data_IF_036727020084
#
_entry.id   IF_036727020084
#
_cell.length_a   1.000
_cell.length_b   1.000
_cell.length_c   1.000
_cell.angle_alpha   90.00
_cell.angle_beta   90.00
_cell.angle_gamma   90.00
#
_symmetry.space_group_name_H-M   'P 1'
#
loop_
_entity.id
_entity.type
_entity.pdbx_description
1 polymer ?
#
# COMPACT_ATOMS: atom_id res chain seq x y z
N UNK A 1 42.39 0.28 18.12
CA UNK A 1 41.81 -0.69 16.77
C UNK A 1 42.25 0.14 15.49
N UNK A 2 43.20 1.18 15.21
CA UNK A 2 43.96 1.68 13.94
C UNK A 2 44.82 1.19 13.93
N UNK A 3 45.91 1.26 14.92
CA UNK A 3 46.65 0.77 15.12
C UNK A 3 47.63 -0.92 15.16
N UNK A 4 46.46 -1.61 15.17
CA UNK A 4 46.17 -3.17 14.64
C UNK A 4 45.92 -3.74 13.42
N UNK A 5 44.86 -2.64 13.00
CA UNK A 5 44.66 -2.56 11.31
C UNK A 5 45.61 -2.31 10.55
N UNK A 6 46.05 -1.44 10.67
CA UNK A 6 47.30 -0.90 10.02
C UNK A 6 49.14 -0.92 10.30
N UNK A 7 49.19 -2.09 11.02
CA UNK A 7 50.29 -2.30 11.65
C UNK A 7 51.12 -3.30 10.25
N UNK A 8 52.19 -2.67 10.22
CA UNK A 8 53.30 -3.22 8.93
C UNK A 8 54.77 -3.98 10.01
N UNK A 9 55.40 -4.89 9.26
CA UNK A 9 56.59 -5.47 9.65
C UNK A 9 57.79 -4.28 10.05
N UNK A 10 57.92 -2.72 9.79
CA UNK A 10 58.33 -2.16 10.23
C UNK A 10 57.63 -1.40 11.03
N UNK A 11 56.42 -1.56 12.21
CA UNK A 11 55.92 -0.94 12.86
C UNK A 11 54.67 -0.05 12.26
N UNK A 12 54.00 0.69 13.31
CA UNK A 12 52.84 1.72 12.75
C UNK A 12 53.09 3.25 12.41
N UNK A 13 52.83 3.63 11.06
CA UNK A 13 53.09 4.75 10.60
C UNK A 13 51.68 5.15 9.94
N UNK A 14 51.48 6.77 10.26
CA UNK A 14 50.65 7.39 9.99
C UNK A 14 50.11 7.67 8.56
N UNK A 15 51.30 7.94 7.77
CA UNK A 15 51.26 8.00 6.15
C UNK A 15 51.26 7.02 5.62
N UNK A 16 51.58 4.88 5.86
CA UNK A 16 51.58 4.27 6.09
C UNK A 16 49.74 3.66 5.78
N UNK A 17 49.64 4.08 7.31
CA UNK A 17 48.02 3.44 7.46
C UNK A 17 47.04 4.48 6.70
N UNK A 18 47.23 6.17 6.27
CA UNK A 18 46.36 6.56 5.22
C UNK A 18 46.99 6.38 4.12
N UNK A 19 47.54 5.90 3.71
CA UNK A 19 47.78 4.93 1.83
C UNK A 19 47.00 3.85 2.19
N UNK A 20 47.33 3.03 3.26
CA UNK A 20 46.25 1.51 3.23
C UNK A 20 45.01 1.93 3.36
N UNK A 21 44.46 3.08 4.19
CA UNK A 21 42.82 3.24 4.28
C UNK A 21 42.29 3.79 2.86
N UNK A 22 43.11 4.77 1.87
CA UNK A 22 42.52 4.93 0.66
C UNK A 22 42.47 3.90 -0.23
N UNK A 23 43.80 3.13 -0.19
CA UNK A 23 43.46 1.67 -1.06
C UNK A 23 42.60 0.70 -0.70
N UNK A 24 41.82 0.48 0.56
CA UNK A 24 40.92 -0.20 0.75
C UNK A 24 39.62 0.99 0.57
N UNK A 25 39.66 2.15 0.46
CA UNK A 25 38.33 2.52 0.37
C UNK A 25 38.05 2.34 -1.38
N UNK A 26 39.29 3.04 -2.02
CA UNK A 26 39.25 2.45 -3.42
C UNK A 26 38.93 0.65 -3.88
N UNK A 27 39.51 -0.10 -3.05
CA UNK A 27 39.34 -1.40 -3.49
C UNK A 27 38.25 -1.79 -3.05
N UNK A 28 37.22 -1.25 -2.18
CA UNK A 28 35.85 -1.51 -1.60
C UNK A 28 34.84 -0.92 -2.94
N UNK A 29 35.43 0.30 -3.06
CA UNK A 29 34.51 1.06 -4.21
C UNK A 29 34.83 0.47 -5.77
N UNK A 30 35.40 -0.38 -6.10
CA UNK A 30 36.16 -1.71 -7.26
C UNK A 30 35.33 -3.03 -7.52
N UNK A 31 34.82 -3.46 -6.01
CA UNK A 31 33.56 -4.25 -6.25
C UNK A 31 32.51 -4.09 -6.85
N UNK A 32 31.77 -5.22 -8.01
CA UNK A 32 30.61 -4.77 -8.45
C UNK A 32 29.67 -5.06 -7.54
N UNK A 33 28.91 -3.89 -7.65
CA UNK A 33 27.17 -4.47 -6.28
C UNK A 33 27.02 -5.64 -6.86
N UNK A 34 26.44 -6.22 -5.60
CA UNK A 34 26.27 -7.37 -5.55
C UNK A 34 25.05 -7.37 -6.59
N UNK A 35 23.96 -6.51 -6.62
CA UNK A 35 22.97 -6.07 -7.75
C UNK A 35 23.55 -5.91 -8.81
N UNK A 36 24.24 -5.21 -9.62
CA UNK A 36 25.15 -5.49 -10.85
C UNK A 36 25.21 -6.66 -11.17
N UNK A 37 25.81 -7.46 -10.10
CA UNK A 37 26.67 -9.17 -10.49
C UNK A 37 25.48 -10.16 -11.16
N UNK A 38 23.98 -9.76 -10.57
CA UNK A 38 23.53 -10.57 -10.52
C UNK A 38 22.17 -9.97 -11.65
N UNK A 39 21.81 -10.64 -13.17
CA UNK A 39 20.78 -9.93 -13.55
C UNK A 39 19.50 -10.47 -12.77
N UNK A 40 19.13 -11.76 -12.23
CA UNK A 40 18.14 -12.03 -11.40
C UNK A 40 17.85 -10.80 -10.46
N UNK A 41 18.54 -10.50 -9.46
CA UNK A 41 18.35 -9.50 -8.76
C UNK A 41 17.74 -7.63 -9.20
N UNK A 42 18.43 -7.63 -10.50
CA UNK A 42 18.21 -6.33 -11.43
C UNK A 42 16.89 -6.61 -11.69
N UNK A 43 16.58 -7.86 -12.27
CA UNK A 43 15.27 -8.43 -13.35
C UNK A 43 14.00 -8.21 -11.83
N UNK A 44 14.39 -8.53 -10.45
CA UNK A 44 13.05 -8.96 -9.40
C UNK A 44 12.84 -7.23 -8.86
N UNK A 45 13.92 -6.48 -8.85
CA UNK A 45 13.95 -5.20 -8.57
C UNK A 45 12.94 -4.24 -9.03
N UNK A 46 13.69 -4.63 -10.59
CA UNK A 46 13.14 -3.80 -11.55
C UNK A 46 11.53 -3.93 -11.83
N UNK A 47 10.99 -4.88 -11.68
CA UNK A 47 9.51 -5.50 -11.93
C UNK A 47 9.13 -5.00 -10.56
N UNK A 48 9.51 -5.56 -9.07
CA UNK A 48 8.56 -5.11 -8.04
C UNK A 48 8.66 -3.29 -8.07
N UNK A 49 9.55 -2.79 -8.29
CA UNK A 49 9.55 -1.33 -8.77
C UNK A 49 8.38 -0.92 -9.44
N UNK A 50 8.26 -1.41 -10.56
CA UNK A 50 6.84 -1.13 -11.20
C UNK A 50 5.74 -1.52 -10.21
N UNK A 51 5.55 -1.82 -9.61
CA UNK A 51 4.40 -2.19 -8.62
C UNK A 51 4.45 -1.94 -7.69
N UNK A 52 5.39 -0.42 -7.67
CA UNK A 52 5.38 0.25 -6.74
C UNK A 52 5.71 -0.04 -5.49
N UNK A 53 6.20 -1.11 -4.96
CA UNK A 53 7.25 -1.61 -3.67
C UNK A 53 8.57 -0.74 -3.73
N UNK A 54 8.04 -0.28 -2.21
CA UNK A 54 9.12 0.11 -1.32
C UNK A 54 10.67 -0.48 -1.88
N UNK A 55 11.81 -0.53 -1.57
CA UNK A 55 13.04 -0.97 -1.72
C UNK A 55 13.11 -1.58 -0.08
N UNK A 56 12.65 -1.18 0.76
CA UNK A 56 12.43 -2.37 2.20
C UNK A 56 11.61 -3.26 2.09
N UNK A 57 10.12 -3.05 1.21
CA UNK A 57 9.93 -4.05 0.91
C UNK A 57 10.21 -5.37 -0.09
N UNK A 58 10.66 -4.79 -1.12
CA UNK A 58 11.57 -5.90 -1.73
C UNK A 58 12.67 -6.24 -1.20
N UNK A 59 13.83 -5.68 -0.04
CA UNK A 59 14.71 -6.40 0.77
C UNK A 59 14.00 -7.54 1.16
N UNK A 60 13.33 -7.41 1.94
CA UNK A 60 12.56 -8.51 2.92
C UNK A 60 11.57 -9.41 2.46
N UNK A 61 11.38 -9.31 0.74
CA UNK A 61 10.64 -10.64 0.32
C UNK A 61 11.39 -11.42 -0.69
N UNK A 62 12.56 -10.64 -1.16
CA UNK A 62 13.02 -11.36 -1.87
C UNK A 62 14.03 -12.56 -1.83
N UNK A 63 14.17 -12.48 -0.33
CA UNK A 63 14.51 -14.40 0.40
C UNK A 63 13.74 -14.96 0.33
N UNK A 64 12.49 -14.66 0.04
CA UNK A 64 11.21 -15.56 0.35
C UNK A 64 10.83 -15.92 -1.17
N UNK A 65 10.79 -14.99 -2.21
CA UNK A 65 10.28 -15.36 -3.49
C UNK A 65 11.54 -15.72 -4.20
N UNK A 66 13.18 -15.19 -4.29
CA UNK A 66 14.26 -16.03 -5.28
C UNK A 66 15.42 -16.41 -4.30
N UNK A 67 15.14 -16.72 -3.41
CA UNK A 67 16.26 -17.37 -2.76
C UNK A 67 17.55 -16.30 -2.39
N UNK A 68 17.52 -14.96 -2.73
CA UNK A 68 18.50 -14.09 -2.95
C UNK A 68 18.32 -12.98 -1.42
N UNK A 69 19.53 -12.30 -0.99
CA UNK A 69 19.25 -11.90 0.16
C UNK A 69 20.07 -10.57 -0.06
N UNK A 70 19.31 -9.23 -0.06
CA UNK A 70 19.64 -7.94 0.30
C UNK A 70 19.56 -6.47 1.10
N UNK A 71 20.26 -5.71 1.17
CA UNK A 71 19.66 -4.77 2.37
C UNK A 71 19.27 -3.48 1.26
N UNK A 72 17.65 -3.34 1.87
CA UNK A 72 17.15 -2.52 1.53
C UNK A 72 18.13 -0.97 1.17
N UNK A 73 19.28 -0.54 2.02
CA UNK A 73 20.13 0.51 1.92
C UNK A 73 21.21 0.03 0.44
N UNK A 74 21.38 -1.17 0.22
CA UNK A 74 21.75 -1.54 -0.96
C UNK A 74 21.19 -1.23 -2.47
N UNK A 75 19.96 -1.69 -2.31
CA UNK A 75 18.62 -1.06 -3.36
C UNK A 75 18.65 0.54 -3.38
N UNK A 76 18.73 1.48 -2.08
CA UNK A 76 18.96 2.71 -2.21
C UNK A 76 19.98 3.26 -3.48
N UNK A 77 21.58 2.73 -2.82
CA UNK A 77 22.41 3.02 -3.51
C UNK A 77 22.73 2.57 -4.98
N UNK A 78 21.70 1.41 -5.09
CA UNK A 78 21.59 1.23 -6.92
C UNK A 78 20.56 1.97 -7.13
N UNK A 79 19.88 2.37 -7.04
CA UNK A 79 18.69 2.95 -7.68
C UNK A 79 19.45 4.27 -8.02
N UNK A 80 20.26 5.36 -6.81
CA UNK A 80 21.00 6.72 -6.33
C UNK A 80 22.26 7.02 -7.16
N UNK A 81 22.80 5.89 -6.97
CA UNK A 81 24.50 5.64 -7.30
C UNK A 81 24.66 5.44 -8.69
N UNK A 82 24.11 3.70 -8.48
CA UNK A 82 24.50 3.14 -9.87
C UNK A 82 23.62 3.05 -11.07
N UNK A 83 22.57 3.75 -11.38
CA UNK A 83 21.81 3.59 -12.48
C UNK A 83 21.88 5.49 -12.89
N UNK A 84 22.02 5.25 -14.06
CA UNK A 84 21.73 6.56 -15.18
C UNK A 84 20.98 6.84 -15.87
N UNK A 85 21.36 7.41 -16.72
CA UNK A 85 20.35 7.93 -17.26
C UNK A 85 18.88 7.75 -17.57
N UNK A 86 18.12 6.91 -18.28
CA UNK A 86 16.47 7.22 -17.80
C UNK A 86 16.73 5.79 -17.28
N UNK A 87 16.84 4.99 -16.65
CA UNK A 87 16.75 3.86 -15.99
C UNK A 87 16.60 4.64 -14.56
N UNK A 88 17.57 5.27 -13.97
CA UNK A 88 17.38 6.21 -12.62
C UNK A 88 16.23 6.84 -12.65
N UNK A 89 16.09 7.34 -13.89
CA UNK A 89 14.82 8.48 -13.97
C UNK A 89 13.27 7.71 -13.29
N UNK A 90 13.01 6.67 -14.18
CA UNK A 90 12.30 5.36 -14.11
C UNK A 90 12.02 4.70 -12.94
N UNK A 91 13.24 4.48 -12.55
CA UNK A 91 13.18 3.74 -10.99
C UNK A 91 13.05 4.79 -9.76
N UNK A 92 13.30 6.14 -9.92
CA UNK A 92 13.08 6.90 -9.23
C UNK A 92 11.82 7.40 -8.86
N UNK A 93 11.15 7.85 -10.20
CA UNK A 93 9.89 8.03 -10.58
C UNK A 93 8.74 6.64 -9.53
N UNK A 94 9.19 5.39 -9.65
CA UNK A 94 8.67 4.73 -8.98
C UNK A 94 8.58 4.61 -7.11
N UNK A 95 9.35 5.49 -7.02
CA UNK A 95 9.63 5.62 -5.56
C UNK A 95 8.42 6.68 -4.24
N UNK A 96 7.95 6.45 -3.10
CA UNK A 96 6.73 6.39 -3.01
C UNK A 96 6.92 8.08 -2.58
N UNK A 97 7.69 8.36 -1.86
CA UNK A 97 8.11 9.95 -1.87
C UNK A 97 8.61 10.67 -3.07
N UNK A 98 7.92 11.48 -3.65
CA UNK A 98 7.93 12.49 -4.58
C UNK A 98 7.58 13.31 -3.50
N UNK A 99 8.83 13.89 -2.92
CA UNK A 99 8.26 15.69 -2.48
C UNK A 99 7.36 15.72 -2.62
N UNK A 100 6.11 16.57 -2.61
CA UNK A 100 5.70 17.68 -2.36
C UNK A 100 5.34 18.41 -0.95
N UNK A 101 5.91 20.38 -1.77
CA UNK A 101 5.39 20.72 0.07
C UNK A 101 3.89 20.41 0.61
N UNK A 102 4.36 19.93 1.86
CA UNK A 102 3.40 19.86 2.92
C UNK A 102 2.48 21.13 2.31
N UNK A 103 1.43 21.20 1.93
CA UNK A 103 0.16 22.31 2.14
C UNK A 103 -0.61 22.40 3.31
N UNK A 104 -0.44 22.92 3.64
CA UNK A 104 -1.40 23.51 5.39
C UNK A 104 -3.09 22.76 4.65
N UNK A 105 -3.95 21.95 5.54
CA UNK A 105 -5.08 21.67 5.80
C UNK A 105 -6.03 22.88 6.01
N UNK A 106 -6.46 23.61 5.18
CA UNK A 106 -7.44 24.39 4.99
C UNK A 106 -8.80 23.47 5.58
N UNK A 107 -9.37 23.87 6.45
CA UNK A 107 -10.17 23.32 7.05
C UNK A 107 -11.45 24.06 6.00
N UNK A 108 -12.53 22.89 5.71
CA UNK A 108 -13.59 23.75 5.00
C UNK A 108 -14.56 22.52 5.54
N UNK A 109 -15.29 23.76 6.36
CA UNK A 109 -16.57 23.54 7.28
C UNK A 109 -17.80 22.84 5.80
N UNK A 110 -17.81 22.27 5.24
CA UNK A 110 -19.17 21.13 4.81
C UNK A 110 -20.17 20.96 5.50
N UNK A 111 -21.25 21.69 5.86
CA UNK A 111 -22.49 21.28 6.39
C UNK A 111 -22.71 19.89 5.44
N UNK A 112 -22.02 18.86 6.04
CA UNK A 112 -22.77 17.32 5.67
C UNK A 112 -24.10 17.08 5.91
N UNK A 113 -24.92 16.86 5.39
CA UNK A 113 -26.20 16.02 5.85
C UNK A 113 -25.93 15.16 6.92
N UNK A 114 -27.44 14.96 7.62
CA UNK A 114 -27.44 13.58 8.01
C UNK A 114 -27.97 12.54 7.72
N UNK A 115 -27.42 11.38 7.50
CA UNK A 115 -27.73 10.16 7.41
C UNK A 115 -28.53 9.59 8.28
N UNK A 116 -30.16 9.22 7.76
CA UNK A 116 -31.31 8.67 8.48
C UNK A 116 -30.61 7.46 8.82
N UNK A 117 -30.93 7.23 10.26
CA UNK A 117 -30.88 5.94 10.85
C UNK A 117 -29.75 4.96 10.97
N UNK A 118 -28.85 6.25 11.17
CA UNK A 118 -27.55 5.89 10.95
C UNK A 118 -26.85 5.21 12.44
N UNK A 119 -25.95 3.98 12.23
CA UNK A 119 -25.33 3.53 13.32
C UNK A 119 -23.97 3.79 13.91
N UNK A 120 -23.56 4.14 14.80
CA UNK A 120 -22.54 5.08 15.47
C UNK A 120 -21.64 4.08 15.30
N UNK A 121 -19.91 4.40 15.15
CA UNK A 121 -19.02 3.55 15.31
C UNK A 121 -18.89 3.03 16.36
N UNK A 122 -19.31 3.88 17.56
CA UNK A 122 -19.41 3.43 19.01
C UNK A 122 -20.26 2.33 19.21
N UNK A 123 -21.16 1.47 18.95
CA UNK A 123 -21.75 0.86 18.96
C UNK A 123 -21.56 -0.87 18.29
N UNK A 124 -20.18 -0.51 17.49
CA UNK A 124 -19.76 -1.73 16.64
C UNK A 124 -18.97 -2.77 18.10
N UNK A 125 -19.09 -3.83 17.32
CA UNK A 125 -18.18 -4.95 18.38
C UNK A 125 -16.87 -4.31 18.48
N UNK A 126 -16.81 -4.89 19.83
CA UNK A 126 -15.31 -4.65 20.20
C UNK A 126 -14.28 -5.37 19.76
N UNK A 127 -14.60 -6.80 18.94
CA UNK A 127 -13.27 -7.61 18.72
C UNK A 127 -13.14 -7.37 17.15
N UNK A 128 -13.82 -5.96 16.28
CA UNK A 128 -13.48 -5.25 15.22
C UNK A 128 -12.14 -4.56 15.58
N UNK A 129 -12.08 -3.87 17.01
CA UNK A 129 -10.49 -3.11 17.20
C UNK A 129 -9.39 -3.40 16.98
N UNK A 130 -8.83 -5.06 17.73
CA UNK A 130 -8.25 -5.75 17.46
C UNK A 130 -7.70 -6.28 16.06
N UNK A 131 -8.75 -6.18 15.14
CA UNK A 131 -8.04 -6.46 13.97
C UNK A 131 -7.49 -8.15 13.77
N UNK A 132 -8.09 -9.00 14.23
CA UNK A 132 -7.26 -10.28 14.48
C UNK A 132 -8.68 -10.97 13.54
N UNK A 133 -9.89 -10.94 13.96
CA UNK A 133 -11.31 -11.80 13.67
C UNK A 133 -11.29 -11.44 12.23
N UNK A 134 -11.25 -11.90 11.15
CA UNK A 134 -11.39 -11.74 9.23
C UNK A 134 -13.10 -11.34 9.35
N UNK A 135 -13.56 -10.74 8.38
CA UNK A 135 -14.87 -10.25 7.94
C UNK A 135 -15.18 -8.83 8.10
N UNK A 136 -14.22 -8.25 8.64
CA UNK A 136 -15.17 -6.88 8.89
C UNK A 136 -14.20 -6.19 8.15
N UNK A 137 -14.44 -5.38 7.14
CA UNK A 137 -14.15 -4.18 6.31
C UNK A 137 -14.32 -2.38 6.36
N UNK A 138 -13.35 -1.92 5.55
CA UNK A 138 -13.61 -0.38 5.72
C UNK A 138 -13.87 -0.20 4.49
N UNK A 139 -14.70 0.83 4.04
CA UNK A 139 -15.18 1.18 2.65
C UNK A 139 -15.03 3.07 2.55
N UNK A 140 -14.45 3.18 1.51
CA UNK A 140 -14.39 4.76 0.96
C UNK A 140 -14.90 5.14 -0.23
N UNK A 141 -14.97 6.20 -1.37
CA UNK A 141 -14.95 6.48 -2.44
C UNK A 141 -13.41 6.91 -2.91
N UNK A 142 -12.82 6.84 -3.90
CA UNK A 142 -11.76 8.02 -4.77
C UNK A 142 -12.15 8.24 -6.07
N UNK A 143 -12.51 9.53 -5.48
CA UNK A 143 -13.21 10.88 -6.11
C UNK A 143 -12.10 11.29 -7.20
N UNK A 144 -12.53 11.26 -8.94
CA UNK A 144 -11.86 11.60 -10.56
C UNK A 144 -11.92 12.65 -10.06
N UNK A 145 -11.38 13.08 -11.76
CA UNK A 145 -11.18 14.24 -11.93
C UNK A 145 -12.62 15.06 -11.71
N UNK A 146 -12.41 16.69 -11.57
CA UNK A 146 -13.49 17.16 -11.24
C UNK A 146 -15.14 16.45 -10.26
N UNK A 147 -14.60 15.81 -9.75
CA UNK A 147 -15.88 15.01 -9.03
C UNK A 147 -16.37 14.58 -9.85
N UNK A 148 -16.30 13.97 -10.95
CA UNK A 148 -17.02 13.47 -11.96
C UNK A 148 -17.26 12.34 -11.94
N UNK A 149 -16.44 11.21 -11.61
CA UNK A 149 -16.10 9.98 -11.53
C UNK A 149 -16.04 9.31 -10.06
N UNK A 150 -16.05 8.14 -9.79
CA UNK A 150 -14.79 7.55 -8.55
C UNK A 150 -14.98 6.19 -8.77
N UNK A 151 -14.09 5.60 -8.45
CA UNK A 151 -14.34 4.16 -8.12
C UNK A 151 -14.42 4.36 -6.41
N UNK A 152 -14.85 2.72 -5.63
CA UNK A 152 -15.42 2.81 -4.44
C UNK A 152 -13.99 1.34 -4.13
N UNK A 153 -13.88 1.58 -2.63
CA UNK A 153 -12.68 0.90 -2.35
C UNK A 153 -13.25 -0.02 -1.19
N UNK A 154 -13.17 -1.66 -0.68
CA UNK A 154 -13.12 -2.11 0.18
C UNK A 154 -12.17 -2.44 0.72
N UNK A 155 -11.62 -2.33 1.78
CA UNK A 155 -10.73 -3.54 2.63
C UNK A 155 -10.74 -3.72 3.74
N UNK A 156 -10.21 -5.35 4.08
CA UNK A 156 -10.66 -6.17 4.80
C UNK A 156 -9.80 -5.85 6.05
N UNK A 157 -10.02 -5.49 7.34
CA UNK A 157 -9.25 -5.07 8.52
C UNK A 157 -8.03 -5.84 8.61
N UNK A 158 -8.11 -7.20 8.99
CA UNK A 158 -7.01 -7.96 9.27
C UNK A 158 -6.15 -8.49 8.46
N UNK A 159 -6.67 -8.41 7.30
CA UNK A 159 -5.96 -9.02 6.53
C UNK A 159 -4.97 -7.79 5.06
N UNK A 160 -5.73 -6.91 5.34
CA UNK A 160 -5.46 -5.36 4.30
C UNK A 160 -6.08 -5.86 2.78
N UNK A 161 -6.82 -7.12 2.72
CA UNK A 161 -6.86 -7.43 1.55
C UNK A 161 -8.16 -6.28 0.97
N UNK A 162 -7.77 -6.01 -0.41
CA UNK A 162 -8.64 -4.77 -0.79
C UNK A 162 -9.15 -5.19 -2.37
N UNK A 163 -10.57 -4.51 -2.34
CA UNK A 163 -11.46 -4.90 -3.29
C UNK A 163 -11.29 -3.14 -4.01
N UNK A 164 -11.57 -3.32 -5.59
CA UNK A 164 -11.39 -2.24 -6.06
C UNK A 164 -12.80 -2.11 -6.92
N UNK A 165 -13.92 -1.48 -6.41
CA UNK A 165 -15.15 -1.02 -6.76
C UNK A 165 -15.25 -0.34 -8.37
N UNK A 166 -15.14 -0.62 -9.79
CA UNK A 166 -15.82 0.07 -10.73
C UNK A 166 -17.20 0.63 -10.39
N UNK A 167 -17.72 2.02 -10.48
CA UNK A 167 -18.89 2.49 -10.24
C UNK A 167 -19.20 3.12 -11.62
N UNK A 168 -20.70 3.06 -11.97
CA UNK A 168 -21.25 3.80 -13.02
C UNK A 168 -21.80 4.94 -12.30
N UNK A 169 -21.99 4.99 -11.42
CA UNK A 169 -22.20 6.70 -10.82
C UNK A 169 -21.86 6.80 -9.03
N UNK A 170 -21.99 8.02 -8.44
CA UNK A 170 -21.40 8.43 -7.74
C UNK A 170 -22.75 8.70 -6.65
N UNK A 171 -23.97 8.38 -7.24
CA UNK A 171 -25.23 8.38 -6.80
C UNK A 171 -25.16 7.22 -5.47
N UNK A 172 -26.18 7.10 -4.70
CA UNK A 172 -26.13 6.37 -3.06
C UNK A 172 -26.41 5.21 -3.47
N UNK A 173 -27.77 4.95 -4.96
CA UNK A 173 -28.06 3.51 -5.65
C UNK A 173 -26.87 2.82 -5.69
N UNK A 174 -26.25 3.63 -7.10
CA UNK A 174 -25.18 2.95 -7.80
C UNK A 174 -24.28 2.86 -6.81
N UNK A 175 -23.38 2.90 -5.89
CA UNK A 175 -22.88 2.65 -4.83
C UNK A 175 -22.89 0.96 -3.98
N UNK A 176 -24.38 1.34 -3.48
CA UNK A 176 -24.95 0.20 -2.93
C UNK A 176 -25.04 -0.92 -3.87
N UNK A 177 -25.82 -0.91 -4.82
CA UNK A 177 -25.59 -1.93 -5.77
C UNK A 177 -24.35 -2.57 -6.06
N UNK A 178 -23.04 -1.48 -6.46
CA UNK A 178 -21.81 -2.44 -6.73
C UNK A 178 -21.03 -2.76 -5.83
N UNK A 179 -21.21 -2.33 -4.74
CA UNK A 179 -20.69 -2.96 -3.23
C UNK A 179 -21.64 -3.98 -2.84
N UNK A 180 -22.23 -4.26 -2.86
CA UNK A 180 -23.25 -4.98 -2.66
C UNK A 180 -23.11 -6.63 -3.85
N UNK A 181 -22.63 -6.29 -4.91
CA UNK A 181 -22.31 -7.07 -5.76
C UNK A 181 -21.25 -7.82 -5.25
N UNK A 182 -20.14 -6.83 -5.07
CA UNK A 182 -18.55 -7.11 -4.71
C UNK A 182 -18.56 -8.19 -3.73
N UNK A 183 -19.60 -7.46 -2.71
CA UNK A 183 -19.60 -8.51 -1.11
C UNK A 183 -20.29 -10.12 -1.51
N UNK A 184 -21.12 -10.18 -2.56
CA UNK A 184 -21.67 -11.22 -2.48
C UNK A 184 -20.75 -11.83 -2.86
N UNK A 185 -19.66 -11.78 -3.84
CA UNK A 185 -18.62 -12.51 -4.21
C UNK A 185 -18.17 -13.44 -3.25
N UNK A 186 -18.06 -12.87 -1.90
CA UNK A 186 -17.54 -13.50 -0.77
C UNK A 186 -18.14 -14.65 -0.24
N UNK A 187 -17.27 -15.44 0.58
CA UNK A 187 -18.00 -15.86 1.76
C UNK A 187 -18.32 -15.03 2.73
N UNK A 188 -19.67 -15.95 3.38
CA UNK A 188 -20.54 -15.23 4.34
C UNK A 188 -19.73 -14.63 5.99
N UNK A 189 -18.74 -15.85 6.12
CA UNK A 189 -18.22 -15.71 7.48
C UNK A 189 -16.79 -14.86 7.51
N UNK A 190 -16.73 -14.14 5.52
CA UNK A 190 -15.67 -12.92 5.49
C UNK A 190 -16.31 -11.85 5.15
N UNK A 191 -17.69 -12.02 6.10
CA UNK A 191 -18.77 -10.53 5.05
C UNK A 191 -19.32 -10.19 6.63
N UNK A 192 -18.69 -9.64 8.04
CA UNK A 192 -19.55 -9.23 8.58
C UNK A 192 -19.98 -7.57 9.39
N UNK A 193 -19.33 -7.01 9.11
CA UNK A 193 -19.25 -5.49 9.07
C UNK A 193 -18.68 -4.84 7.90
N UNK A 194 -19.45 -3.58 7.79
CA UNK A 194 -18.56 -2.32 7.03
C UNK A 194 -18.56 -1.15 7.60
N UNK A 195 -17.40 -0.71 8.14
CA UNK A 195 -16.87 0.98 8.34
C UNK A 195 -17.04 1.71 7.62
N UNK A 196 -17.94 2.73 7.27
CA UNK A 196 -17.96 3.80 6.42
C UNK A 196 -17.95 5.45 7.31
N UNK A 197 -17.36 6.30 6.20
CA UNK A 197 -17.71 7.51 6.76
C UNK A 197 -19.30 7.89 6.86
N UNK A 198 -19.26 9.13 7.05
CA UNK A 198 -20.74 10.16 6.86
C UNK A 198 -21.16 10.61 5.59
N UNK A 199 -20.86 9.99 4.33
CA UNK A 199 -20.43 10.23 2.96
C UNK A 199 -22.16 9.98 2.42
N UNK A 200 -22.70 11.20 1.66
CA UNK A 200 -23.82 10.86 1.29
C UNK A 200 -23.95 9.42 0.23
N UNK A 201 -22.91 9.38 -0.12
CA UNK A 201 -23.37 7.51 -0.56
C UNK A 201 -24.24 6.67 0.01
N UNK A 202 -23.74 6.94 0.94
CA UNK A 202 -24.28 5.52 1.85
C UNK A 202 -25.35 5.58 2.72
N UNK A 203 -26.10 6.62 1.96
CA UNK A 203 -27.39 6.67 2.56
C UNK A 203 -28.55 5.59 2.43
N UNK A 204 -28.27 5.03 1.55
CA UNK A 204 -29.15 3.49 1.59
C UNK A 204 -28.48 2.22 2.36
N UNK A 205 -27.76 2.48 3.10
CA UNK A 205 -27.39 1.79 3.86
C UNK A 205 -27.62 0.47 4.67
N UNK A 206 -29.26 0.51 5.05
CA UNK A 206 -30.23 0.11 5.48
C UNK A 206 -30.32 -0.93 4.29
N UNK A 207 -30.77 -0.89 2.90
CA UNK A 207 -30.68 -1.75 1.77
C UNK A 207 -29.62 -1.80 1.55
N UNK A 208 -28.44 -1.82 1.65
CA UNK A 208 -27.42 -2.42 1.82
C UNK A 208 -27.31 -3.96 2.64
N UNK A 209 -27.41 -3.46 4.01
CA UNK A 209 -27.10 -4.89 4.80
C UNK A 209 -28.56 -5.54 4.52
N UNK A 210 -29.73 -4.71 4.06
CA UNK A 210 -30.73 -6.15 4.04
C UNK A 210 -29.91 -6.99 2.78
N UNK A 211 -29.65 -6.49 1.98
CA UNK A 211 -28.87 -7.31 0.61
C UNK A 211 -27.51 -8.25 0.86
N UNK A 212 -26.86 -7.95 1.67
CA UNK A 212 -25.35 -8.26 2.14
C UNK A 212 -25.58 -9.19 3.53
N UNK A 213 -26.57 -8.49 4.19
CA UNK A 213 -26.53 -9.46 5.75
C UNK A 213 -25.74 -8.60 6.48
N UNK A 214 -24.43 -7.61 6.18
CA UNK A 214 -23.59 -6.74 6.52
C UNK A 214 -24.13 -6.04 6.96
N UNK A 215 -23.72 -5.77 8.33
CA UNK A 215 -23.88 -4.48 9.67
C UNK A 215 -22.98 -2.97 9.16
N UNK A 216 -23.72 -1.67 8.99
CA UNK A 216 -23.18 -0.55 8.66
C UNK A 216 -22.45 0.32 9.76
N UNK A 217 -21.23 0.51 10.35
CA UNK A 217 -20.89 1.51 11.36
C UNK A 217 -20.44 2.93 10.42
N UNK A 218 -21.04 3.75 10.67
CA UNK A 218 -20.44 5.05 10.47
C UNK A 218 -19.50 5.72 11.69
N UNK A 219 -18.27 6.07 11.06
CA UNK A 219 -17.27 7.20 11.74
C UNK A 219 -18.07 8.34 12.21
N UNK A 220 -16.99 8.69 13.47
CA UNK A 220 -17.37 9.89 13.91
C UNK A 220 -17.07 11.20 13.10
N UNK A 221 -17.75 12.57 13.03
CA UNK A 221 -17.42 13.37 12.35
C UNK A 221 -15.40 13.70 12.29
N UNK A 222 -14.60 13.97 11.30
CA UNK A 222 -13.48 14.31 11.27
C UNK A 222 -12.64 13.64 12.17
N UNK A 223 -12.67 12.39 11.88
CA UNK A 223 -12.37 11.29 12.85
C UNK A 223 -11.65 10.07 11.95
N UNK A 224 -10.79 10.34 10.71
CA UNK A 224 -10.06 9.32 9.98
C UNK A 224 -9.72 8.03 10.11
N UNK A 225 -8.80 8.66 11.69
CA UNK A 225 -7.93 7.08 11.76
C UNK A 225 -8.90 6.34 12.36
N UNK A 226 -9.92 6.25 12.84
CA UNK A 226 -11.06 5.27 12.60
C UNK A 226 -11.16 4.09 10.88
N UNK A 227 -10.83 4.89 10.33
CA UNK A 227 -11.14 4.32 8.57
C UNK A 227 -9.29 3.60 8.73
N UNK A 228 -8.37 4.10 9.18
CA UNK A 228 -7.11 4.59 8.99
C UNK A 228 -6.46 3.19 7.68
N UNK A 229 -6.83 1.76 7.85
CA UNK A 229 -6.62 0.70 6.89
C UNK A 229 -6.99 1.03 5.86
N UNK A 230 -8.21 1.58 5.19
CA UNK A 230 -8.26 2.54 4.08
C UNK A 230 -8.36 3.61 3.73
N UNK A 231 -7.66 4.35 4.58
CA UNK A 231 -6.95 5.63 3.97
C UNK A 231 -5.29 5.83 3.44
N UNK A 232 -5.14 4.40 4.63
CA UNK A 232 -3.48 3.84 3.77
C UNK A 232 -3.60 3.44 2.41
N UNK A 233 -4.33 2.44 2.07
CA UNK A 233 -4.69 1.93 0.94
C UNK A 233 -5.11 2.82 -0.28
N UNK A 234 -6.11 3.63 -0.11
CA UNK A 234 -6.01 4.67 -0.49
C UNK A 234 -5.00 5.66 -1.22
N UNK A 235 -3.72 5.78 -0.34
CA UNK A 235 -2.74 6.75 -0.48
C UNK A 235 -2.12 5.92 -1.25
N UNK A 236 -1.82 4.41 -1.38
CA UNK A 236 -1.42 3.38 -2.35
C UNK A 236 -1.77 3.15 -3.55
N UNK A 237 -3.30 3.26 -3.78
CA UNK A 237 -4.01 3.27 -4.93
C UNK A 237 -3.84 4.72 -5.43
N UNK A 238 -3.67 5.76 -5.27
CA UNK A 238 -2.93 7.39 -5.66
C UNK A 238 -2.02 7.15 -6.54
N UNK A 239 -0.78 6.13 -5.87
CA UNK A 239 0.24 5.60 -7.09
C UNK A 239 -0.14 5.33 -7.83
N UNK A 240 -1.40 4.59 -8.31
CA UNK A 240 -1.49 3.80 -9.45
C UNK A 240 -2.28 4.93 -10.63
N UNK A 241 -3.37 5.86 -9.76
CA UNK A 241 -4.33 6.41 -10.08
C UNK A 241 -4.32 8.18 -9.38
N UNK A 242 -2.74 8.71 -9.97
CA UNK A 242 -2.82 9.98 -9.52
C UNK A 242 -4.25 10.98 -9.24
N UNK A 243 -4.21 11.97 -8.50
CA UNK A 243 -5.28 13.24 -8.23
C UNK A 243 -5.55 13.76 -9.97
N UNK A 244 -6.73 13.62 -9.97
CA UNK A 244 -7.03 14.60 -11.53
C UNK A 244 -7.31 12.70 -12.87
N UNK A 245 -7.09 11.96 -12.36
CA UNK A 245 -7.82 10.68 -13.11
C UNK A 245 -8.86 10.61 -13.05
N UNK A 246 -9.38 10.11 -14.32
CA UNK A 246 -11.07 10.53 -14.86
C UNK A 246 -11.18 8.77 -15.00
N UNK A 247 -12.06 8.62 -13.59
CA UNK A 247 -12.17 7.13 -13.61
C UNK A 247 -13.15 6.42 -14.73
N UNK A 248 -13.93 7.30 -15.30
CA UNK A 248 -14.91 6.86 -16.53
C UNK A 248 -14.09 6.25 -17.98
N UNK A 249 -12.70 6.67 -17.81
CA UNK A 249 -11.45 6.19 -18.50
C UNK A 249 -11.01 4.61 -18.12
N UNK A 250 -10.76 4.47 -16.86
CA UNK A 250 -10.28 3.51 -16.53
C UNK A 250 -10.89 2.02 -16.74
N UNK A 251 -10.33 1.16 -17.50
CA UNK A 251 -10.98 -0.08 -17.77
C UNK A 251 -11.29 -0.67 -16.49
N UNK A 252 -11.96 -1.88 -16.60
CA UNK A 252 -12.30 -3.08 -15.53
C UNK A 252 -11.15 -3.94 -15.34
N UNK A 253 -10.01 -4.11 -16.87
CA UNK A 253 -8.97 -4.80 -16.65
C UNK A 253 -7.97 -4.25 -15.79
N UNK A 254 -7.89 -2.53 -16.22
CA UNK A 254 -6.83 -1.80 -15.73
C UNK A 254 -7.03 -1.74 -13.70
N UNK A 255 -8.18 -1.86 -13.42
CA UNK A 255 -9.08 -1.76 -12.33
C UNK A 255 -8.24 -3.05 -11.55
N UNK A 256 -8.46 -3.77 -12.21
CA UNK A 256 -8.46 -5.87 -11.55
C UNK A 256 -6.84 -5.85 -11.47
N UNK A 257 -6.25 -5.39 -12.42
CA UNK A 257 -4.58 -4.87 -12.55
C UNK A 257 -4.14 -4.16 -10.83
N UNK A 258 -4.75 -3.36 -11.05
CA UNK A 258 -4.23 -2.33 -9.63
C UNK A 258 -4.73 -3.28 -8.55
N UNK A 259 -5.53 -3.64 -8.40
CA UNK A 259 -6.54 -4.97 -7.07
C UNK A 259 -5.25 -5.45 -6.90
N UNK A 260 -4.76 -6.54 -8.15
CA UNK A 260 -3.94 -7.33 -7.72
C UNK A 260 -2.64 -6.94 -7.53
N UNK A 261 -2.04 -6.15 -7.72
CA UNK A 261 -0.90 -5.54 -7.42
C UNK A 261 -0.82 -4.90 -6.37
N UNK A 262 -1.75 -4.23 -5.60
CA UNK A 262 -1.71 -3.82 -3.93
C UNK A 262 -2.01 -4.94 -3.06
N UNK A 263 -2.94 -5.94 -3.85
CA UNK A 263 -3.33 -7.24 -3.06
C UNK A 263 -1.42 -8.62 -2.83
N UNK A 264 -1.17 -8.47 -4.04
CA UNK A 264 0.62 -9.33 -4.08
C UNK A 264 1.16 -8.09 -2.82
N UNK A 265 1.08 -6.91 -2.73
CA UNK A 265 2.33 -6.44 -2.29
C UNK A 265 2.63 -6.42 -0.94
N UNK A 266 3.88 -6.70 -0.47
CA UNK A 266 3.70 -7.10 1.13
C UNK A 266 3.46 -6.22 2.08
N UNK A 267 3.00 -6.58 3.20
CA UNK A 267 2.57 -5.53 4.28
C UNK A 267 3.29 -5.66 5.83
N UNK A 268 4.48 -4.33 5.95
CA UNK A 268 4.68 -4.88 7.19
C UNK A 268 4.13 -5.42 8.84
N UNK A 269 3.15 -4.96 8.24
CA UNK A 269 1.80 -5.22 9.63
C UNK A 269 1.39 -6.75 9.48
N UNK A 270 1.86 -7.44 8.00
CA UNK A 270 1.89 -8.66 8.29
C UNK A 270 3.07 -9.66 7.88
N UNK A 271 3.73 -9.31 8.44
CA UNK A 271 5.34 -9.50 8.60
C UNK A 271 5.78 -9.96 6.81
N UNK A 272 5.67 -8.92 6.17
CA UNK A 272 6.11 -8.68 4.97
C UNK A 272 5.24 -10.17 3.82
N UNK A 273 4.01 -11.00 4.72
CA UNK A 273 2.84 -11.44 3.70
C UNK A 273 2.67 -10.11 3.16
N UNK A 274 2.03 -11.19 1.90
CA UNK A 274 0.60 -10.39 1.07
C UNK A 274 -0.68 -10.24 1.97
N UNK A 275 -1.17 -9.24 1.06
CA UNK A 275 -2.80 -9.69 1.39
C UNK A 275 -3.47 -10.59 0.88
N UNK A 276 -3.36 -11.14 0.00
CA UNK A 276 -3.73 -12.20 -1.36
C UNK A 276 -3.19 -13.43 -0.07
N UNK A 277 -2.18 -13.81 -0.25
CA UNK A 277 -1.43 -14.79 0.60
C UNK A 277 -2.68 -14.72 2.17
N UNK A 278 -2.43 -13.76 3.13
CA UNK A 278 -3.08 -13.82 4.18
C UNK A 278 -4.53 -13.93 3.92
N UNK A 279 -4.87 -13.74 2.87
CA UNK A 279 -6.55 -13.41 2.80
C UNK A 279 -6.80 -15.14 2.23
N UNK A 280 -6.02 -15.54 1.52
CA UNK A 280 -6.53 -17.01 0.92
C UNK A 280 -6.25 -18.00 1.67
N UNK A 281 -5.38 -17.74 2.66
CA UNK A 281 -5.17 -18.61 4.16
C UNK A 281 -6.39 -18.59 4.69
N UNK A 282 -7.38 -18.12 4.69
CA UNK A 282 -8.50 -17.78 5.57
C UNK A 282 -9.48 -18.85 4.45
N UNK A 283 -9.83 -17.77 3.16
CA UNK A 283 -10.42 -18.79 2.83
C UNK A 283 -10.49 -20.49 2.68
N UNK A 284 -9.25 -20.79 3.33
CA UNK A 284 -8.91 -22.63 3.26
C UNK A 284 -9.24 -22.74 4.41
N UNK A 285 -9.62 -22.20 5.01
CA UNK A 285 -10.43 -22.73 6.68
C UNK A 285 -11.49 -22.61 6.72
N UNK A 286 -12.65 -22.28 6.10
CA UNK A 286 -14.30 -21.70 5.75
C UNK A 286 -14.59 -22.47 4.08
#
# INVERSE_FOLDING_TARGET
>A
REVYRNHSPGGYRAVSAHSQAKKRERDSHRRPSMILSSEQMQSYIYEKMQLLWSPYQISKRMTKDIGLTVSHETIYQYIYVQTKGELKKELTAYLRQRKPRRQSRKLETEKRGTIPDMISISQRPVEVEDRIIPGHWEGDLIVGKDHKSAIGTLVERSTRYCLLVHLEGKDAESVRKAFAKKIKELPRDLTKTLTYDRGKEMTQHKKFTMATKMQVYFCDPHSPWQRGTNENTNGLIRGFFPKGTDFNLVTKEKLNWVQNALNERPRQTLEFNTPKETFNSLLLKY
#
